data_IF_736625618299
#
_entry.id   IF_736625618299
#
_cell.length_a   1.000
_cell.length_b   1.000
_cell.length_c   1.000
_cell.angle_alpha   90.00
_cell.angle_beta   90.00
_cell.angle_gamma   90.00
#
_symmetry.space_group_name_H-M   'P 1'
#
loop_
_entity.id
_entity.type
_entity.pdbx_description
1 polymer ?
#
# COMPACT_ATOMS: atom_id res chain seq x y z
N UNK A 1 -16.82 2.31 -2.95
CA UNK A 1 -15.77 2.10 -2.42
C UNK A 1 -15.45 2.14 -0.85
N UNK A 2 -15.54 0.96 0.16
CA UNK A 2 -15.81 1.12 1.54
C UNK A 2 -14.49 2.11 2.21
N UNK A 3 -14.12 2.68 2.40
CA UNK A 3 -12.83 3.22 3.76
C UNK A 3 -12.10 2.26 4.43
N UNK A 4 -10.95 2.24 4.38
CA UNK A 4 -10.44 1.77 5.30
C UNK A 4 -10.56 2.15 6.65
N UNK A 5 -10.89 1.72 7.99
CA UNK A 5 -11.32 1.75 9.08
C UNK A 5 -10.54 1.66 10.04
N UNK A 6 -9.42 2.30 10.63
CA UNK A 6 -7.87 1.97 11.39
C UNK A 6 -9.09 2.08 12.87
N UNK A 7 -8.33 1.17 13.77
CA UNK A 7 -8.87 1.40 15.63
C UNK A 7 -7.31 2.30 16.05
N UNK A 8 -8.27 3.01 17.25
CA UNK A 8 -7.01 3.47 17.49
C UNK A 8 -7.67 3.27 19.39
N UNK A 9 -6.59 2.55 20.10
CA UNK A 9 -6.69 2.07 21.69
C UNK A 9 -6.10 2.72 22.58
N UNK A 10 -6.45 3.06 23.69
CA UNK A 10 -5.83 3.60 24.44
C UNK A 10 -4.54 2.50 25.02
N UNK A 11 -3.31 3.13 25.31
CA UNK A 11 -2.20 2.15 25.89
C UNK A 11 -2.53 2.13 27.22
N UNK A 12 -2.61 0.64 27.51
CA UNK A 12 -3.41 -0.03 28.88
C UNK A 12 -1.94 0.12 29.88
N UNK A 13 -0.70 0.22 29.70
CA UNK A 13 0.92 -0.05 30.19
C UNK A 13 1.49 0.77 30.69
N UNK A 14 1.70 1.20 32.44
CA UNK A 14 2.60 2.15 32.58
C UNK A 14 3.55 2.52 32.31
N UNK A 15 4.23 1.66 31.45
CA UNK A 15 5.72 1.98 31.03
C UNK A 15 6.29 2.69 29.51
N UNK A 16 4.83 3.11 29.05
CA UNK A 16 4.86 3.57 27.41
C UNK A 16 4.89 4.98 28.07
N UNK A 17 4.76 6.02 29.20
CA UNK A 17 5.06 7.22 28.66
C UNK A 17 6.00 7.65 27.67
N UNK A 18 5.99 8.23 26.93
CA UNK A 18 4.98 9.45 27.10
C UNK A 18 3.56 9.17 25.85
N UNK A 19 3.43 7.90 25.66
CA UNK A 19 2.27 7.37 25.02
C UNK A 19 1.14 7.15 25.35
N UNK A 20 0.11 7.59 24.93
CA UNK A 20 -1.13 7.35 25.39
C UNK A 20 -1.96 6.51 24.58
N UNK A 21 -1.89 6.89 23.51
CA UNK A 21 -2.89 6.30 22.09
C UNK A 21 -2.15 5.09 21.09
N UNK A 22 -2.43 4.07 20.43
CA UNK A 22 -1.83 3.26 19.32
C UNK A 22 -2.70 3.15 18.34
N UNK A 23 -1.96 3.21 16.86
CA UNK A 23 -3.07 2.71 16.44
C UNK A 23 -2.28 1.41 15.28
N UNK A 24 -2.88 0.40 15.48
CA UNK A 24 -2.66 -1.32 14.81
C UNK A 24 -2.97 -1.02 13.27
N UNK A 25 -1.69 -0.91 12.61
CA UNK A 25 -1.84 -1.14 10.90
C UNK A 25 -1.69 -2.15 10.69
N UNK A 26 -0.76 -3.27 10.58
CA UNK A 26 -0.56 -4.76 10.45
C UNK A 26 0.12 -5.09 10.70
N UNK A 27 0.24 -6.97 11.31
CA UNK A 27 0.79 -7.85 12.25
C UNK A 27 2.14 -7.29 12.80
N UNK A 28 2.18 -7.05 13.75
CA UNK A 28 3.36 -6.43 14.57
C UNK A 28 3.49 -5.08 14.51
N UNK A 29 2.87 -4.15 13.89
CA UNK A 29 3.25 -2.82 13.18
C UNK A 29 2.43 -2.17 13.90
N UNK A 30 2.66 -1.11 15.22
CA UNK A 30 1.94 -0.45 15.99
C UNK A 30 2.39 0.83 16.17
N UNK A 31 1.87 1.85 15.53
CA UNK A 31 1.91 2.94 15.83
C UNK A 31 1.48 3.91 17.00
N UNK A 32 2.34 4.47 17.90
CA UNK A 32 2.44 5.06 19.16
C UNK A 32 1.82 6.64 19.27
N UNK A 33 1.25 7.51 19.79
CA UNK A 33 0.77 8.91 19.58
C UNK A 33 0.30 9.10 21.20
N UNK A 34 0.89 10.55 21.31
CA UNK A 34 1.13 11.46 22.53
C UNK A 34 -0.32 11.81 22.71
N UNK A 35 -1.35 11.82 21.70
CA UNK A 35 -2.63 12.79 21.29
C UNK A 35 -3.46 11.89 20.43
N UNK A 36 -4.46 11.84 21.36
CA UNK A 36 -6.18 11.13 20.50
C UNK A 36 -6.08 11.81 19.12
N UNK A 37 -6.44 13.30 19.08
CA UNK A 37 -6.75 14.08 18.03
C UNK A 37 -5.34 13.97 16.80
N UNK A 38 -3.87 13.23 17.50
CA UNK A 38 -2.92 13.48 16.36
C UNK A 38 -3.11 11.81 15.84
N UNK A 39 -3.75 10.86 16.40
CA UNK A 39 -3.87 9.51 15.80
C UNK A 39 -5.45 9.25 15.06
N UNK A 40 -5.85 10.67 15.46
CA UNK A 40 -7.21 10.50 14.11
C UNK A 40 -6.83 11.25 13.35
N UNK A 41 -6.26 12.25 13.36
CA UNK A 41 -5.78 13.03 12.08
C UNK A 41 -4.89 11.78 10.91
N UNK A 42 -3.92 11.19 11.66
CA UNK A 42 -3.18 10.03 11.29
C UNK A 42 -4.34 9.80 10.79
N UNK A 43 -5.04 8.48 11.18
CA UNK A 43 -6.36 7.44 10.77
C UNK A 43 -6.62 7.99 9.50
N UNK A 44 -7.45 9.30 10.18
CA UNK A 44 -7.87 9.80 8.49
C UNK A 44 -7.21 9.90 7.31
N UNK A 45 -6.43 10.64 7.66
CA UNK A 45 -5.16 10.77 6.08
C UNK A 45 -4.25 9.53 5.20
N UNK A 46 -3.84 8.61 6.49
CA UNK A 46 -3.56 7.00 5.77
C UNK A 46 -4.90 6.86 5.21
N UNK A 47 -6.39 6.60 5.94
CA UNK A 47 -7.46 5.70 4.78
C UNK A 47 -7.31 6.43 3.78
N UNK A 48 -7.55 8.05 3.73
CA UNK A 48 -7.85 8.46 2.53
C UNK A 48 -6.60 8.25 1.44
N UNK A 49 -5.28 7.93 1.93
CA UNK A 49 -4.59 7.85 0.80
C UNK A 49 -4.45 6.82 0.79
N UNK A 50 -4.60 5.60 1.12
CA UNK A 50 -5.18 4.16 0.52
C UNK A 50 -6.25 3.84 -0.19
N UNK A 51 -7.24 4.97 0.07
CA UNK A 51 -7.66 4.61 -0.88
C UNK A 51 -7.87 5.43 -2.23
N UNK A 52 -7.11 6.47 -2.22
CA UNK A 52 -6.50 7.62 -3.69
C UNK A 52 -5.89 6.31 -3.99
N UNK A 53 -5.12 5.91 -3.86
CA UNK A 53 -4.18 4.65 -4.21
C UNK A 53 -4.79 3.10 -4.65
N UNK A 54 -5.57 3.01 -4.29
CA UNK A 54 -7.16 1.84 -5.38
C UNK A 54 -7.45 2.56 -6.35
N UNK A 55 -7.76 3.73 -6.10
CA UNK A 55 -8.48 4.53 -7.31
C UNK A 55 -7.28 4.60 -8.69
N UNK A 56 -6.11 4.69 -8.47
CA UNK A 56 -4.94 4.95 -9.06
C UNK A 56 -4.54 3.42 -9.63
N UNK A 57 -4.54 2.90 -8.87
CA UNK A 57 -4.75 1.28 -9.50
C UNK A 57 -5.73 1.03 -10.34
N UNK A 58 -6.59 1.14 -10.01
CA UNK A 58 -7.95 1.18 -10.88
C UNK A 58 -7.55 1.55 -12.65
N UNK A 59 -7.03 2.57 -12.76
CA UNK A 59 -6.67 3.58 -13.74
C UNK A 59 -5.32 3.03 -14.27
N UNK A 60 -4.76 2.40 -13.59
CA UNK A 60 -3.93 1.29 -14.12
C UNK A 60 -3.97 0.37 -14.62
N UNK A 61 -5.20 -0.62 -13.83
CA UNK A 61 -6.18 -1.36 -14.19
C UNK A 61 -6.34 -1.25 -15.93
N UNK A 62 -7.63 -0.01 -15.95
CA UNK A 62 -8.68 -0.04 -17.38
C UNK A 62 -7.07 0.34 -18.56
N UNK A 63 -5.83 1.20 -18.08
CA UNK A 63 -4.97 1.37 -19.31
C UNK A 63 -4.76 -0.14 -19.60
N UNK A 64 -3.77 -0.39 -18.80
CA UNK A 64 -3.47 -2.32 -18.98
C UNK A 64 -4.81 -3.19 -19.41
N UNK A 65 -5.73 -3.53 -19.20
CA UNK A 65 -6.70 -3.50 -19.97
C UNK A 65 -6.78 -3.12 -21.51
N UNK A 66 -7.00 -2.09 -21.35
CA UNK A 66 -6.91 -1.24 -23.46
C UNK A 66 -5.96 -1.79 -23.90
N UNK A 67 -4.48 -1.88 -23.37
CA UNK A 67 -3.47 -2.64 -24.03
C UNK A 67 -3.83 -4.44 -24.64
N UNK A 68 -4.50 -5.14 -23.53
CA UNK A 68 -4.89 -6.04 -23.54
C UNK A 68 -6.01 -6.76 -24.73
N UNK A 69 -6.73 -5.36 -24.66
CA UNK A 69 -7.88 -5.55 -25.87
C UNK A 69 -7.03 -5.22 -27.47
N UNK A 70 -6.10 -4.33 -27.20
CA UNK A 70 -5.10 -3.87 -28.61
C UNK A 70 -4.39 -5.08 -29.01
N UNK A 71 -4.16 -6.01 -28.21
CA UNK A 71 -2.77 -6.85 -28.39
C UNK A 71 -3.35 -8.16 -28.32
N UNK A 72 -4.80 -8.18 -28.15
CA UNK A 72 -5.49 -9.77 -27.53
C UNK A 72 -5.17 -10.76 -28.96
N UNK A 73 -4.59 -10.41 -30.44
CA UNK A 73 -5.05 -11.10 -31.80
C UNK A 73 -3.10 -10.97 -32.00
N UNK A 74 -2.30 -10.42 -31.27
CA UNK A 74 -0.87 -10.95 -31.43
C UNK A 74 -0.21 -11.49 -30.51
N UNK A 75 -0.83 -11.51 -29.00
CA UNK A 75 -0.58 -12.17 -27.74
C UNK A 75 -0.64 -13.89 -28.27
N UNK A 76 0.00 -14.21 -27.99
CA UNK A 76 -0.10 -15.68 -27.93
C UNK A 76 -0.91 -16.70 -27.18
N UNK A 77 -1.93 -17.58 -27.53
CA UNK A 77 -2.96 -17.82 -26.45
C UNK A 77 -2.60 -17.75 -24.99
N UNK A 78 -1.89 -18.68 -24.79
CA UNK A 78 -0.97 -19.29 -23.57
C UNK A 78 -0.80 -17.59 -22.30
N UNK A 79 -0.27 -17.26 -22.87
CA UNK A 79 0.42 -15.36 -22.66
C UNK A 79 -1.03 -14.76 -22.43
N UNK A 80 -2.01 -14.71 -23.43
CA UNK A 80 -3.30 -14.11 -23.32
C UNK A 80 -4.27 -14.48 -22.50
N UNK A 81 -3.96 -15.63 -21.70
CA UNK A 81 -4.78 -16.19 -20.66
C UNK A 81 -4.17 -15.91 -19.34
N UNK A 82 -3.13 -16.31 -19.45
CA UNK A 82 -2.28 -15.45 -18.13
C UNK A 82 -2.62 -14.12 -17.79
N UNK A 83 -2.70 -13.12 -18.66
CA UNK A 83 -2.72 -11.85 -18.73
C UNK A 83 -4.21 -11.60 -18.67
N UNK A 84 -5.04 -12.18 -19.37
CA UNK A 84 -6.58 -12.30 -18.57
C UNK A 84 -6.73 -12.60 -17.23
N UNK A 85 -6.61 -13.71 -17.28
CA UNK A 85 -6.88 -13.71 -15.46
C UNK A 85 -6.42 -13.20 -13.95
N UNK A 86 -4.79 -12.70 -14.44
CA UNK A 86 -4.73 -11.69 -13.83
C UNK A 86 -5.61 -10.36 -13.74
N UNK A 87 -5.96 -9.50 -14.93
CA UNK A 87 -6.63 -8.39 -15.25
C UNK A 87 -7.83 -9.04 -14.41
N UNK A 88 -8.51 -9.59 -15.09
CA UNK A 88 -10.38 -10.34 -14.13
C UNK A 88 -9.82 -10.36 -12.67
N UNK A 89 -8.53 -10.99 -12.05
CA UNK A 89 -8.43 -11.31 -10.91
C UNK A 89 -8.05 -9.89 -9.36
N UNK A 90 -8.06 -8.88 -10.77
CA UNK A 90 -7.75 -7.43 -9.84
C UNK A 90 -9.09 -7.03 -9.32
N UNK A 91 -10.44 -7.22 -10.29
CA UNK A 91 -11.83 -6.83 -10.53
C UNK A 91 -12.03 -7.82 -8.73
N UNK A 92 -12.06 -9.13 -8.57
CA UNK A 92 -12.11 -9.82 -7.63
C UNK A 92 -11.36 -9.33 -6.36
N UNK A 93 -10.40 -9.09 -6.55
CA UNK A 93 -9.70 -8.51 -5.32
C UNK A 93 -9.99 -7.26 -4.57
N UNK A 94 -10.04 -6.78 -5.23
CA UNK A 94 -10.65 -5.04 -5.47
C UNK A 94 -12.58 -5.15 -4.72
N UNK A 95 -13.31 -5.90 -5.21
CA UNK A 95 -14.28 -5.64 -4.53
C UNK A 95 -14.76 -6.65 -3.23
N UNK A 96 -13.49 -7.64 -3.21
CA UNK A 96 -13.37 -8.45 -1.57
C UNK A 96 -13.24 -7.50 -0.84
N UNK A 97 -11.86 -6.46 -1.33
CA UNK A 97 -10.91 -5.32 -0.39
C UNK A 97 -12.45 -4.59 -0.11
N UNK A 98 -13.30 -4.25 -0.68
CA UNK A 98 -14.19 -3.09 -0.03
C UNK A 98 -15.56 -3.87 0.29
N UNK A 99 -15.92 -5.29 0.23
CA UNK A 99 -17.08 -5.87 0.72
C UNK A 99 -16.66 -6.89 2.12
N UNK A 100 -15.34 -7.38 2.54
CA UNK A 100 -15.17 -8.52 3.18
C UNK A 100 -15.08 -7.47 4.66
N UNK A 101 -14.68 -7.06 5.00
CA UNK A 101 -13.81 -5.96 5.90
C UNK A 101 -15.22 -5.61 7.10
N UNK A 102 -15.50 -5.98 7.55
CA UNK A 102 -15.85 -4.85 8.61
C UNK A 102 -15.30 -4.48 10.12
N UNK A 103 -15.86 -3.70 11.38
CA UNK A 103 -15.02 -3.71 11.79
C UNK A 103 -14.09 -4.59 13.11
N UNK A 104 -12.80 -4.39 13.14
CA UNK A 104 -12.24 -5.10 14.18
C UNK A 104 -11.05 -5.86 12.75
N UNK A 105 -11.51 -6.05 11.66
CA UNK A 105 -10.82 -6.90 10.51
C UNK A 105 -9.36 -5.86 9.88
N UNK A 106 -9.10 -4.46 10.59
CA UNK A 106 -8.68 -3.87 10.01
C UNK A 106 -7.04 -4.30 9.45
N UNK A 107 -6.17 -5.17 9.84
CA UNK A 107 -4.93 -6.04 9.90
C UNK A 107 -5.26 -6.65 8.41
N UNK A 108 -6.34 -7.53 8.34
CA UNK A 108 -6.63 -7.96 7.13
C UNK A 108 -6.80 -7.30 5.58
N UNK A 109 -7.64 -5.95 6.16
CA UNK A 109 -7.97 -4.95 4.90
C UNK A 109 -6.79 -4.38 4.30
N UNK A 110 -5.83 -4.08 5.30
CA UNK A 110 -4.74 -3.70 4.93
C UNK A 110 -3.92 -4.48 4.08
N UNK A 111 -3.43 -5.35 4.64
CA UNK A 111 -3.37 -6.97 3.96
C UNK A 111 -3.81 -7.08 2.55
N UNK A 112 -5.04 -7.30 2.56
CA UNK A 112 -5.86 -7.10 1.30
C UNK A 112 -5.56 -5.91 0.10
N UNK A 113 -4.97 -5.02 1.13
CA UNK A 113 -4.33 -3.39 -0.07
C UNK A 113 -3.67 -3.94 -0.69
N UNK A 114 -2.25 -4.02 0.09
CA UNK A 114 -1.10 -4.49 -0.68
C UNK A 114 -1.10 -5.86 -1.33
N UNK A 115 -2.32 -6.96 -0.91
CA UNK A 115 -2.11 -7.81 -1.99
C UNK A 115 -2.74 -7.18 -3.67
N UNK A 116 -3.99 -6.23 -3.72
CA UNK A 116 -3.81 -5.48 -5.09
C UNK A 116 -2.70 -4.47 -5.37
N UNK A 117 -1.80 -3.88 -4.85
CA UNK A 117 -0.76 -3.14 -5.32
C UNK A 117 0.29 -4.47 -6.09
N UNK A 118 0.26 -5.34 -5.11
CA UNK A 118 1.28 -6.65 -5.93
C UNK A 118 0.94 -7.40 -6.76
N UNK A 119 -0.55 -7.44 -6.88
CA UNK A 119 -1.22 -8.14 -8.37
C UNK A 119 -1.05 -7.19 -9.55
N UNK A 120 -1.07 -5.66 -9.04
CA UNK A 120 -0.99 -4.97 -10.76
C UNK A 120 0.53 -4.61 -11.19
N UNK A 121 1.44 -4.62 -10.14
CA UNK A 121 2.96 -5.17 -10.23
C UNK A 121 2.85 -5.97 -11.34
N UNK A 122 2.28 -7.53 -10.92
CA UNK A 122 2.63 -8.77 -11.59
C UNK A 122 1.46 -8.47 -12.09
N UNK A 123 0.88 -8.00 -12.88
CA UNK A 123 0.00 -7.67 -14.09
C UNK A 123 1.06 -7.10 -15.32
N UNK A 124 1.47 -5.84 -14.60
CA UNK A 124 2.72 -4.60 -15.42
C UNK A 124 3.78 -5.43 -15.75
N UNK A 125 4.87 -6.12 -14.51
CA UNK A 125 5.90 -7.30 -15.36
C UNK A 125 5.37 -8.22 -16.41
N UNK A 126 3.88 -8.47 -16.58
CA UNK A 126 4.09 -9.82 -17.17
C UNK A 126 3.86 -8.91 -18.85
N UNK A 127 3.32 -8.09 -18.78
CA UNK A 127 3.23 -7.28 -20.17
C UNK A 127 4.49 -6.77 -20.42
N UNK A 128 5.17 -6.28 -19.46
CA UNK A 128 6.48 -6.04 -20.28
C UNK A 128 7.40 -6.86 -20.52
N UNK A 129 7.51 -8.21 -19.70
CA UNK A 129 8.01 -9.54 -20.34
C UNK A 129 7.27 -10.24 -21.67
N UNK A 130 6.10 -9.64 -21.90
CA UNK A 130 5.56 -9.85 -23.68
C UNK A 130 5.63 -8.93 -24.53
N UNK A 131 6.15 -7.55 -24.02
CA UNK A 131 6.32 -6.56 -24.85
C UNK A 131 7.81 -6.87 -25.55
N UNK A 132 8.81 -7.21 -24.34
CA UNK A 132 10.09 -7.10 -24.52
C UNK A 132 10.69 -8.89 -25.69
N UNK A 133 9.55 -9.49 -25.17
CA UNK A 133 9.83 -10.85 -26.24
C UNK A 133 9.27 -10.37 -27.96
N UNK A 134 8.13 -9.41 -28.10
CA UNK A 134 7.75 -8.89 -29.28
C UNK A 134 8.72 -8.07 -29.87
N UNK A 135 9.86 -7.22 -28.82
CA UNK A 135 10.76 -5.99 -29.19
C UNK A 135 9.71 -4.87 -29.17
N UNK A 136 8.70 -4.39 -28.76
CA UNK A 136 7.73 -3.50 -28.66
C UNK A 136 8.62 -2.56 -27.47
N UNK A 137 9.41 -1.98 -27.43
CA UNK A 137 9.84 -0.50 -26.82
C UNK A 137 9.33 0.56 -26.57
N UNK A 138 8.03 0.17 -27.04
CA UNK A 138 7.60 1.38 -26.98
C UNK A 138 6.04 1.12 -26.26
N UNK A 139 5.86 -0.26 -26.08
CA UNK A 139 4.92 -0.24 -24.93
C UNK A 139 5.02 -0.83 -23.62
N UNK A 140 7.07 -1.36 -23.72
CA UNK A 140 7.91 -1.46 -22.29
C UNK A 140 8.12 -0.37 -21.73
N UNK A 141 8.32 0.92 -22.21
CA UNK A 141 8.41 2.07 -21.76
C UNK A 141 7.35 2.72 -20.87
N UNK A 142 5.89 2.47 -21.64
CA UNK A 142 4.77 3.14 -21.17
C UNK A 142 4.22 2.53 -20.36
N UNK A 143 4.67 0.80 -20.20
CA UNK A 143 3.96 0.18 -18.84
C UNK A 143 5.44 0.22 -17.96
N UNK A 144 6.43 0.48 -17.54
CA UNK A 144 7.43 0.79 -16.93
C UNK A 144 7.24 1.76 -16.34
N UNK A 145 6.45 3.18 -16.85
CA UNK A 145 6.01 4.60 -16.49
C UNK A 145 4.82 4.13 -15.00
N UNK A 146 3.97 3.63 -15.67
CA UNK A 146 2.88 2.62 -14.94
C UNK A 146 3.24 2.03 -13.46
N UNK A 147 4.31 0.79 -13.67
CA UNK A 147 4.69 0.11 -12.58
C UNK A 147 5.75 1.05 -11.89
N UNK A 148 6.33 2.72 -12.14
CA UNK A 148 6.89 3.36 -11.56
C UNK A 148 5.80 3.87 -10.75
N UNK A 149 4.73 3.99 -10.82
CA UNK A 149 3.93 4.74 -9.56
C UNK A 149 3.96 4.11 -8.83
N UNK A 150 3.29 2.66 -9.36
CA UNK A 150 3.01 1.29 -7.65
C UNK A 150 4.44 1.32 -6.61
N UNK A 151 5.73 1.46 -7.03
CA UNK A 151 6.98 1.05 -6.83
C UNK A 151 7.11 2.77 -6.01
N UNK A 152 6.94 3.99 -6.30
CA UNK A 152 6.53 5.03 -5.43
C UNK A 152 5.34 5.20 -4.79
N UNK A 153 4.54 4.41 -4.42
CA UNK A 153 3.29 3.76 -3.85
C UNK A 153 4.26 3.30 -2.63
N UNK A 154 4.96 1.71 -2.74
CA UNK A 154 5.59 1.26 -1.93
C UNK A 154 6.44 2.13 -1.04
N UNK A 155 6.99 2.82 -1.80
CA UNK A 155 8.10 3.78 -0.84
C UNK A 155 7.71 4.42 -0.09
N UNK A 156 6.55 5.37 -0.08
CA UNK A 156 5.80 6.08 0.42
C UNK A 156 5.13 5.55 1.80
N UNK A 157 4.30 3.74 1.48
CA UNK A 157 4.42 3.33 2.63
C UNK A 157 5.32 2.58 3.30
N UNK A 158 6.64 2.64 2.88
CA UNK A 158 7.66 2.35 3.75
C UNK A 158 8.58 3.16 4.40
N UNK A 159 8.12 3.92 3.65
CA UNK A 159 8.62 5.86 4.90
C UNK A 159 7.05 5.75 5.95
N UNK A 160 6.06 6.02 5.57
CA UNK A 160 5.26 5.81 6.72
C UNK A 160 5.78 4.79 7.82
N UNK A 161 5.84 3.73 7.57
CA UNK A 161 6.49 2.23 8.26
C UNK A 161 7.93 2.20 9.18
N UNK A 162 8.16 3.13 8.45
CA UNK A 162 10.02 2.82 8.84
C UNK A 162 9.91 4.28 9.95
N UNK A 163 9.35 5.44 9.25
CA UNK A 163 9.14 6.04 10.37
C UNK A 163 7.77 6.21 11.46
N UNK A 164 7.35 5.08 11.64
CA UNK A 164 6.52 5.05 12.58
C UNK A 164 7.42 3.64 13.19
N UNK A 165 8.35 3.16 13.14
CA UNK A 165 9.63 3.06 14.17
C UNK A 165 10.42 4.21 14.70
N UNK A 166 10.56 4.69 14.21
CA UNK A 166 11.72 6.37 14.08
C UNK A 166 11.45 7.63 14.27
N UNK A 167 9.98 7.65 14.88
CA UNK A 167 9.39 8.90 14.89
C UNK A 167 9.14 8.56 16.55
N UNK A 168 10.81 9.07 16.99
CA UNK A 168 10.90 9.27 18.20
C UNK A 168 11.33 11.01 17.90
N UNK A 169 11.36 11.60 16.76
CA UNK A 169 11.19 13.29 16.92
C UNK A 169 10.34 13.26 15.31
N UNK A 170 9.06 13.94 14.96
CA UNK A 170 8.96 14.68 14.31
C UNK A 170 8.17 16.16 14.52
N UNK A 171 8.68 17.36 14.83
CA UNK A 171 7.59 18.10 14.03
C UNK A 171 8.79 19.39 14.15
N UNK A 172 9.29 19.72 13.20
CA UNK A 172 10.08 21.25 13.00
C UNK A 172 11.20 21.33 13.66
N UNK A 173 12.16 21.19 13.02
CA UNK A 173 13.88 21.83 13.38
C UNK A 173 13.70 22.54 14.73
N UNK A 174 14.43 22.22 16.04
CA UNK A 174 15.29 22.78 16.79
C UNK A 174 15.49 21.33 17.94
N UNK A 175 16.37 21.24 18.45
CA UNK A 175 17.01 20.85 19.86
C UNK A 175 17.41 19.31 20.15
N UNK A 176 18.49 18.98 20.26
CA UNK A 176 19.30 18.17 20.85
C UNK A 176 18.86 16.88 21.40
N UNK A 177 19.96 15.91 20.80
CA UNK A 177 20.01 14.65 21.71
C UNK A 177 19.94 14.35 23.33
N UNK A 178 19.69 13.04 23.60
CA UNK A 178 20.27 12.67 24.99
C UNK A 178 20.33 11.47 24.46
N UNK A 179 21.63 10.69 24.31
CA UNK A 179 21.66 9.35 24.51
C UNK A 179 21.59 8.77 25.76
N UNK A 180 21.07 7.51 25.83
CA UNK A 180 21.11 6.94 27.04
C UNK A 180 22.24 5.70 27.14
N UNK A 181 23.29 5.89 27.02
CA UNK A 181 24.17 5.07 27.76
C UNK A 181 23.42 4.03 28.89
N UNK A 182 23.25 2.99 28.44
CA UNK A 182 23.07 1.76 29.65
C UNK A 182 24.07 2.01 30.71
N UNK A 183 23.86 2.49 31.60
CA UNK A 183 24.99 1.83 33.07
C UNK A 183 24.02 1.20 33.63
N UNK A 184 24.55 -0.37 33.29
CA UNK A 184 24.53 -1.57 33.87
C UNK A 184 24.62 -1.25 35.34
N UNK A 185 24.14 -1.22 36.90
CA UNK A 185 24.10 -1.48 37.84
C UNK A 185 23.55 -2.85 38.48
#
# INVERSE_FOLDING_TARGET
MRKLKLSISPVTSDFQTPYKYLVNLHERKVLYFRSKRKAQDFVRDFSNYVCDTIRLCYDIHVQLYTLYLHHSYTIKPYSLNQIKLKLDGFLDLTDKWSNDYGDGWQSLKLSGFFKILNHIEDTAIEFISHFKKSNDYYHVNKVNAQLQMVHFFYEKYDIIFKNAKVNLNYKSNTIKLLDLERKVS
#
